data_IF_390163009078
#
_entry.id   IF_390163009078
#
_cell.length_a   1.000
_cell.length_b   1.000
_cell.length_c   1.000
_cell.angle_alpha   90.00
_cell.angle_beta   90.00
_cell.angle_gamma   90.00
#
_symmetry.space_group_name_H-M   'P 1'
#
loop_
_entity.id
_entity.type
_entity.pdbx_description
1 polymer ?
#
# COMPACT_ATOMS: atom_id res chain seq x y z
N UNK A 1 8.17 -26.16 21.89
CA UNK A 1 9.89 -25.75 20.72
C UNK A 1 9.09 -24.86 19.76
N UNK A 2 9.37 -23.89 19.91
CA UNK A 2 9.03 -23.22 18.67
C UNK A 2 9.92 -22.89 17.44
N UNK A 3 9.31 -23.30 15.78
CA UNK A 3 10.58 -23.55 14.88
C UNK A 3 10.68 -22.30 14.25
N UNK A 4 11.56 -22.23 14.63
CA UNK A 4 12.68 -20.71 13.90
C UNK A 4 12.55 -20.28 12.57
N UNK A 5 12.32 -21.66 11.66
CA UNK A 5 11.83 -21.32 10.20
C UNK A 5 10.29 -21.93 9.79
N UNK A 6 9.82 -21.33 8.77
CA UNK A 6 8.33 -21.78 8.18
C UNK A 6 8.85 -23.22 7.33
N UNK A 7 8.11 -24.02 8.13
CA UNK A 7 8.24 -25.43 7.40
C UNK A 7 7.66 -25.54 6.00
N UNK A 8 7.01 -24.78 5.48
CA UNK A 8 6.53 -24.19 4.35
C UNK A 8 7.55 -24.09 3.41
N UNK A 9 8.32 -23.48 3.70
CA UNK A 9 9.26 -22.53 2.86
C UNK A 9 10.56 -22.16 3.71
N UNK A 10 11.67 -23.06 4.06
CA UNK A 10 12.69 -23.12 4.57
C UNK A 10 13.88 -21.43 4.13
N UNK A 11 13.50 -21.06 3.52
CA UNK A 11 14.16 -19.50 3.29
C UNK A 11 13.35 -18.64 3.93
N UNK A 12 12.76 -18.86 4.64
CA UNK A 12 11.55 -17.81 5.45
C UNK A 12 12.00 -18.16 6.83
N UNK A 13 11.80 -16.86 7.76
CA UNK A 13 12.19 -17.43 9.38
C UNK A 13 10.98 -16.58 10.15
N UNK A 14 10.49 -17.43 11.23
CA UNK A 14 9.72 -16.66 11.81
C UNK A 14 10.33 -15.70 12.62
N UNK A 15 9.66 -14.03 12.71
CA UNK A 15 10.03 -13.28 14.06
C UNK A 15 9.01 -13.50 15.01
N UNK A 16 9.51 -13.48 15.82
CA UNK A 16 8.52 -13.92 17.53
C UNK A 16 8.55 -12.34 18.24
N UNK A 17 9.40 -11.70 18.30
CA UNK A 17 9.57 -10.25 19.28
C UNK A 17 8.52 -9.62 19.10
N UNK A 18 7.89 -8.86 19.79
CA UNK A 18 6.89 -7.87 19.55
C UNK A 18 7.69 -6.43 19.14
N UNK A 19 9.18 -6.17 18.96
CA UNK A 19 9.63 -4.90 18.41
C UNK A 19 10.65 -5.66 17.41
N UNK A 20 10.80 -4.97 16.65
CA UNK A 20 12.05 -5.19 15.77
C UNK A 20 12.73 -3.51 15.16
N UNK A 21 13.77 -3.39 15.19
CA UNK A 21 14.50 -2.03 15.39
C UNK A 21 13.92 -1.34 15.77
N UNK A 22 13.77 -1.28 16.78
CA UNK A 22 13.13 -0.05 18.28
C UNK A 22 11.87 0.29 18.13
N UNK A 23 11.39 -0.31 16.91
CA UNK A 23 9.71 0.13 16.76
C UNK A 23 8.81 -1.81 17.07
N UNK A 24 7.41 -0.95 17.70
CA UNK A 24 6.92 -2.00 18.02
C UNK A 24 6.31 -2.59 16.68
N UNK A 25 6.07 -3.92 16.61
CA UNK A 25 5.45 -4.76 15.16
C UNK A 25 4.16 -5.95 16.20
N UNK A 26 2.78 -5.72 15.05
CA UNK A 26 2.02 -7.09 15.59
C UNK A 26 1.97 -8.19 15.45
N UNK A 27 3.24 -8.56 16.82
CA UNK A 27 3.52 -9.78 16.39
C UNK A 27 3.32 -10.45 17.38
N UNK A 28 2.35 -11.77 17.37
CA UNK A 28 1.84 -12.64 18.83
C UNK A 28 2.56 -14.02 18.88
N UNK A 29 2.45 -14.42 19.50
CA UNK A 29 2.73 -15.95 19.99
C UNK A 29 2.30 -16.91 18.72
N UNK A 30 0.93 -16.41 18.59
CA UNK A 30 -0.41 -17.75 17.48
C UNK A 30 -0.68 -16.88 16.02
N UNK A 31 0.52 -15.59 15.63
CA UNK A 31 0.57 -14.67 14.70
C UNK A 31 2.38 -14.07 14.32
N UNK A 32 3.24 -15.20 14.27
CA UNK A 32 4.36 -14.94 14.10
C UNK A 32 4.48 -13.87 12.75
N UNK A 33 5.42 -12.80 12.88
CA UNK A 33 5.90 -12.54 11.59
C UNK A 33 6.92 -12.80 10.53
N UNK A 34 7.02 -12.86 9.71
CA UNK A 34 8.40 -13.33 8.42
C UNK A 34 9.54 -12.19 8.75
N UNK A 35 10.52 -12.74 9.28
CA UNK A 35 12.16 -11.70 9.13
C UNK A 35 11.78 -11.18 7.84
N UNK A 36 12.16 -12.29 6.75
CA UNK A 36 12.49 -11.49 5.69
C UNK A 36 11.44 -10.21 5.09
N UNK A 37 10.46 -10.54 5.78
CA UNK A 37 9.39 -9.55 5.13
C UNK A 37 9.56 -8.18 6.06
N UNK A 38 9.97 -8.32 7.04
CA UNK A 38 10.36 -7.20 8.26
C UNK A 38 11.99 -6.62 7.48
N UNK A 39 12.61 -7.37 7.33
CA UNK A 39 13.97 -6.79 6.23
C UNK A 39 13.84 -6.10 5.31
N UNK A 40 13.13 -6.59 4.66
CA UNK A 40 12.45 -6.01 3.43
C UNK A 40 11.65 -4.62 3.52
N UNK A 41 10.67 -4.45 4.33
CA UNK A 41 10.05 -3.41 5.07
C UNK A 41 11.05 -2.21 5.24
N UNK A 42 11.77 -2.60 5.95
CA UNK A 42 12.73 -1.75 6.60
C UNK A 42 13.68 -1.21 5.29
N UNK A 43 14.21 -1.79 4.39
CA UNK A 43 14.79 -1.43 3.96
C UNK A 43 14.38 -0.58 2.68
N UNK A 44 12.71 -0.62 2.56
CA UNK A 44 12.30 0.36 1.22
C UNK A 44 11.76 1.70 2.12
N UNK A 45 11.74 1.33 3.84
CA UNK A 45 11.39 2.58 4.65
C UNK A 45 12.53 3.79 4.60
N UNK A 46 13.94 2.71 4.59
CA UNK A 46 14.89 3.69 4.78
C UNK A 46 15.64 4.29 3.98
N UNK A 47 15.39 3.24 3.03
CA UNK A 47 15.39 4.14 1.29
C UNK A 47 14.67 5.19 0.97
N UNK A 48 13.40 4.92 1.36
CA UNK A 48 12.94 6.46 0.81
C UNK A 48 12.75 7.45 1.95
N UNK A 49 13.00 7.54 3.49
CA UNK A 49 12.91 8.07 4.32
C UNK A 49 13.99 9.33 4.47
N UNK A 50 15.07 8.58 3.15
CA UNK A 50 16.82 9.21 3.61
C UNK A 50 16.91 9.97 2.21
N UNK A 51 15.87 10.10 0.90
CA UNK A 51 15.66 10.75 -0.17
C UNK A 51 13.85 11.66 0.30
N UNK A 52 13.31 11.87 1.01
CA UNK A 52 11.69 12.49 1.28
C UNK A 52 11.67 12.60 2.89
N UNK A 53 12.32 13.57 3.70
CA UNK A 53 12.22 14.44 4.66
C UNK A 53 11.29 14.42 5.42
N UNK A 54 10.05 14.35 4.73
CA UNK A 54 8.74 13.97 5.52
C UNK A 54 7.74 12.82 4.48
N UNK A 55 7.52 12.46 5.15
CA UNK A 55 6.82 11.17 4.28
C UNK A 55 5.29 11.04 5.28
N UNK A 56 4.46 10.65 4.48
CA UNK A 56 3.36 10.48 4.59
C UNK A 56 3.24 9.06 4.15
N UNK A 57 2.91 7.85 4.99
CA UNK A 57 2.63 6.54 5.04
C UNK A 57 0.62 5.77 5.35
N UNK A 58 0.44 5.69 3.73
CA UNK A 58 -0.91 4.99 3.96
C UNK A 58 -1.02 3.33 4.19
N UNK A 59 -1.72 2.91 4.92
CA UNK A 59 -1.78 1.55 4.93
C UNK A 59 -3.36 1.47 4.34
N UNK A 60 -3.28 0.60 2.80
CA UNK A 60 -5.08 0.06 2.86
C UNK A 60 -5.07 -1.36 2.23
N UNK A 61 -6.16 -0.96 2.24
CA UNK A 61 -6.77 -2.93 2.12
C UNK A 61 -7.58 -2.95 0.77
N UNK A 62 -7.26 -3.43 -0.10
CA UNK A 62 -7.44 -3.63 -1.85
C UNK A 62 -8.58 -4.73 -2.01
N UNK A 63 -9.17 -5.02 -1.78
CA UNK A 63 -10.35 -6.22 -1.90
C UNK A 63 -10.52 -6.03 -3.71
N UNK A 64 -10.67 -7.00 -3.90
CA UNK A 64 -11.59 -7.37 -5.65
C UNK A 64 -13.18 -7.95 -5.19
N UNK A 65 -13.74 -7.30 -5.87
CA UNK A 65 -15.19 -7.51 -5.56
C UNK A 65 -16.37 -8.42 -6.21
N UNK A 66 -15.22 -9.32 -6.72
CA UNK A 66 -16.00 -10.02 -7.55
C UNK A 66 -14.38 -11.33 -7.90
N UNK A 67 -14.78 -13.03 -7.91
CA UNK A 67 -13.89 -13.47 -8.53
C UNK A 67 -13.65 -13.68 -10.00
N UNK A 68 -12.52 -13.22 -10.29
CA UNK A 68 -11.79 -12.97 -11.86
C UNK A 68 -11.14 -13.61 -11.77
N UNK A 69 -10.91 -14.71 -12.68
CA UNK A 69 -9.69 -15.41 -13.12
C UNK A 69 -8.27 -15.33 -13.20
N UNK A 70 -8.30 -13.48 -13.43
CA UNK A 70 -7.18 -12.83 -14.01
C UNK A 70 -6.34 -12.44 -12.54
N UNK A 71 -6.97 -11.88 -11.73
CA UNK A 71 -6.90 -11.23 -10.68
C UNK A 71 -6.46 -12.89 -9.31
N UNK A 72 -7.14 -13.89 -9.67
CA UNK A 72 -7.18 -15.10 -8.58
C UNK A 72 -5.46 -15.63 -9.34
N UNK A 73 -5.34 -16.01 -10.11
CA UNK A 73 -4.34 -16.74 -11.11
C UNK A 73 -2.75 -15.69 -11.53
N UNK A 74 -2.76 -14.44 -11.18
CA UNK A 74 -1.78 -13.07 -11.43
C UNK A 74 -1.71 -12.50 -10.33
N UNK A 75 -0.18 -11.89 -10.29
CA UNK A 75 -0.20 -10.64 -9.30
C UNK A 75 -0.01 -9.22 -10.23
N UNK A 76 -0.30 -9.77 -11.54
CA UNK A 76 -0.41 -8.60 -12.55
C UNK A 76 -1.31 -7.35 -12.10
N UNK A 77 -1.95 -7.47 -11.47
CA UNK A 77 -3.70 -6.34 -11.31
C UNK A 77 -2.46 -5.43 -10.19
N UNK A 78 -1.28 -5.66 -9.81
CA UNK A 78 -1.21 -4.69 -8.49
C UNK A 78 -0.02 -3.76 -9.42
N UNK A 79 0.59 -4.44 -10.74
CA UNK A 79 1.46 -3.63 -11.22
C UNK A 79 0.16 -2.75 -12.32
N UNK A 80 -0.55 -3.15 -12.48
CA UNK A 80 -1.50 -2.38 -13.26
C UNK A 80 -2.14 -1.27 -12.38
N UNK A 81 -2.02 -1.62 -11.08
CA UNK A 81 -2.37 -0.41 -10.28
C UNK A 81 -1.62 0.48 -9.75
N UNK A 82 -0.28 -0.17 -9.74
CA UNK A 82 0.57 0.93 -9.07
C UNK A 82 0.99 1.87 -10.50
N UNK A 83 0.78 1.80 -11.85
CA UNK A 83 0.98 2.54 -12.83
C UNK A 83 -0.02 3.10 -13.18
N UNK A 84 -1.37 2.76 -12.53
CA UNK A 84 -2.46 3.74 -12.36
C UNK A 84 -2.73 4.45 -11.56
N UNK A 85 -2.28 4.59 -10.57
CA UNK A 85 -1.51 5.31 -9.26
C UNK A 85 -1.07 6.62 -9.65
N UNK A 86 0.10 5.92 -10.18
CA UNK A 86 1.48 6.96 -10.52
C UNK A 86 0.87 8.02 -11.85
N UNK A 87 0.15 7.58 -12.77
CA UNK A 87 -0.15 8.08 -13.91
C UNK A 87 -1.13 9.18 -13.05
N UNK A 88 -1.91 9.05 -12.15
CA UNK A 88 -3.21 10.21 -11.83
C UNK A 88 -2.31 10.99 -10.86
N UNK A 89 -0.91 10.51 -10.25
CA UNK A 89 -0.45 11.48 -9.16
C UNK A 89 0.51 12.39 -10.49
N UNK A 90 0.88 11.80 -11.34
CA UNK A 90 1.88 12.26 -12.58
C UNK A 90 0.79 14.39 -12.82
N UNK A 91 -0.40 13.09 -13.58
CA UNK A 91 -1.67 13.95 -13.65
C UNK A 91 -1.85 15.44 -13.09
N UNK A 92 -1.76 15.04 -11.94
CA UNK A 92 -2.05 15.79 -10.71
C UNK A 92 -1.15 16.89 -10.26
N UNK A 93 -0.14 16.18 -9.91
CA UNK A 93 1.30 17.69 -10.24
C UNK A 93 1.21 18.41 -11.35
N UNK A 94 1.07 17.62 -12.51
CA UNK A 94 0.92 18.74 -14.12
C UNK A 94 -0.19 19.76 -13.59
N UNK A 95 -1.14 19.10 -13.40
CA UNK A 95 -2.48 20.49 -13.13
C UNK A 95 -2.02 21.48 -12.42
N UNK A 96 -1.52 20.69 -11.39
CA UNK A 96 -1.31 22.11 -9.95
C UNK A 96 0.20 23.07 -11.03
N UNK A 97 1.19 22.15 -11.39
CA UNK A 97 2.24 23.20 -12.18
C UNK A 97 1.47 24.47 -13.28
N UNK A 98 0.42 23.41 -14.20
CA UNK A 98 -0.33 24.84 -15.09
C UNK A 98 -0.97 25.52 -14.13
N UNK A 99 -1.55 25.43 -13.32
CA UNK A 99 -2.09 26.42 -12.33
C UNK A 99 -1.23 27.27 -11.40
N UNK A 100 0.27 27.35 -11.55
CA UNK A 100 1.22 28.20 -10.39
C UNK A 100 1.37 27.91 -9.08
N UNK A 101 0.80 26.58 -8.93
CA UNK A 101 0.91 26.49 -7.98
C UNK A 101 1.53 25.63 -7.59
N UNK A 102 2.42 25.57 -6.02
CA UNK A 102 3.81 25.10 -5.96
C UNK A 102 3.74 23.42 -5.68
N UNK A 103 4.16 22.97 -6.38
CA UNK A 103 4.51 21.67 -6.46
C UNK A 103 5.89 20.83 -5.91
N UNK A 104 6.02 19.51 -5.71
CA UNK A 104 7.49 18.95 -5.22
C UNK A 104 7.21 17.34 -5.66
N UNK A 105 8.67 17.65 -6.14
CA UNK A 105 8.33 15.82 -6.58
C UNK A 105 7.98 14.64 -5.39
N UNK A 106 7.20 13.70 -6.07
CA UNK A 106 6.77 12.87 -5.13
C UNK A 106 6.57 10.93 -5.72
N UNK A 107 7.32 10.28 -5.74
CA UNK A 107 7.99 8.87 -6.33
C UNK A 107 6.98 8.33 -5.34
N UNK A 108 5.96 7.72 -5.49
CA UNK A 108 5.18 6.50 -4.67
C UNK A 108 6.09 5.53 -4.50
N UNK A 109 6.65 5.29 -3.41
CA UNK A 109 6.92 3.92 -2.82
C UNK A 109 5.79 2.83 -2.35
N UNK A 110 5.81 1.32 -2.44
CA UNK A 110 4.74 0.44 -1.97
C UNK A 110 5.18 -0.32 -1.67
N UNK A 111 4.90 -1.06 -0.95
CA UNK A 111 5.04 -2.53 -0.51
C UNK A 111 3.55 -3.34 -0.31
N UNK A 112 3.36 -4.39 -1.04
CA UNK A 112 2.06 -5.04 -1.12
C UNK A 112 2.29 -6.77 -0.63
N UNK A 113 1.05 -7.02 0.42
CA UNK A 113 1.34 -8.79 0.36
C UNK A 113 -0.17 -8.89 -0.07
N UNK A 114 -0.07 -10.07 -0.80
CA UNK A 114 -1.71 -10.76 -1.06
C UNK A 114 -2.02 -12.27 -0.30
N UNK A 115 -3.03 -12.18 0.54
CA UNK A 115 -3.86 -13.25 1.17
C UNK A 115 -4.84 -13.97 0.54
N UNK A 116 -4.87 -15.30 0.58
CA UNK A 116 -5.76 -16.02 -0.15
C UNK A 116 -5.65 -17.48 1.19
N UNK A 117 -6.47 -16.91 2.10
CA UNK A 117 -6.75 -18.30 2.64
C UNK A 117 -8.25 -18.91 1.86
N UNK A 118 -9.30 -18.65 2.80
CA UNK A 118 -10.46 -19.18 2.65
C UNK A 118 -11.52 -18.91 1.52
N UNK A 119 -11.23 -17.13 1.27
CA UNK A 119 -11.82 -16.57 0.29
C UNK A 119 -11.53 -16.74 -1.02
N UNK A 120 -12.45 -16.86 -2.10
CA UNK A 120 -12.76 -17.20 -3.54
C UNK A 120 -12.05 -16.01 -4.13
N UNK A 121 -11.73 -15.42 -3.56
CA UNK A 121 -11.30 -13.88 -3.87
C UNK A 121 -10.07 -13.27 -3.32
N UNK A 122 -9.04 -13.00 -3.56
CA UNK A 122 -7.78 -12.26 -2.73
C UNK A 122 -8.17 -10.96 -2.14
N UNK A 123 -6.88 -10.71 -0.73
CA UNK A 123 -7.08 -9.31 -0.72
C UNK A 123 -5.52 -8.74 -0.72
N UNK A 124 -5.25 -7.66 -0.66
CA UNK A 124 -4.37 -7.19 -1.05
C UNK A 124 -3.96 -6.52 0.16
N UNK A 125 -2.72 -6.06 1.08
CA UNK A 125 -2.75 -5.47 2.34
C UNK A 125 -1.41 -4.25 1.21
N UNK A 126 -1.29 -3.16 1.47
CA UNK A 126 -0.49 -2.13 1.10
C UNK A 126 0.17 -1.21 1.73
N UNK A 127 1.57 -0.73 2.17
CA UNK A 127 1.67 0.54 2.83
C UNK A 127 1.99 1.46 1.34
N UNK A 128 1.68 2.07 1.11
CA UNK A 128 2.10 3.47 0.45
C UNK A 128 2.62 4.52 1.18
N UNK A 129 3.83 5.02 0.45
CA UNK A 129 4.66 6.09 0.94
C UNK A 129 4.65 7.28 0.44
N UNK A 130 4.12 8.19 0.80
CA UNK A 130 4.11 9.43 -0.11
C UNK A 130 4.81 10.57 0.20
N UNK A 131 5.69 11.65 -0.63
CA UNK A 131 5.90 12.96 0.22
C UNK A 131 5.11 14.01 0.82
N UNK A 132 4.72 14.01 2.00
CA UNK A 132 3.92 14.50 2.54
C UNK A 132 3.72 16.24 2.31
N UNK A 133 4.52 16.72 1.96
CA UNK A 133 4.70 18.12 1.36
C UNK A 133 4.04 18.24 -0.12
N UNK A 134 3.39 17.20 -0.21
CA UNK A 134 2.29 17.17 -2.09
C UNK A 134 1.49 16.58 -1.12
N UNK A 135 1.33 15.19 -0.28
CA UNK A 135 0.25 14.96 0.26
C UNK A 135 -0.03 14.59 1.56
N UNK A 136 -0.59 15.74 2.25
CA UNK A 136 -0.84 15.51 4.15
C UNK A 136 -1.40 15.20 4.69
N UNK A 137 -2.76 14.46 3.78
CA UNK A 137 -3.76 13.52 4.10
C UNK A 137 -4.39 12.95 3.07
N UNK A 138 -5.18 12.13 3.22
CA UNK A 138 -5.70 11.05 2.55
C UNK A 138 -6.79 11.88 1.04
N UNK A 139 -7.06 13.26 2.21
CA UNK A 139 -8.43 13.95 1.60
C UNK A 139 -9.66 13.17 1.68
N UNK A 140 -10.61 13.88 2.05
CA UNK A 140 -12.07 14.16 1.88
C UNK A 140 -12.86 12.67 0.75
N UNK A 141 -13.15 11.81 1.34
CA UNK A 141 -13.71 11.00 0.37
C UNK A 141 -15.05 11.28 -0.54
N UNK A 142 -15.67 12.63 -0.16
CA UNK A 142 -16.75 13.14 -1.08
C UNK A 142 -16.29 14.23 -1.72
N UNK A 143 -14.98 14.98 -2.09
CA UNK A 143 -14.35 15.63 -2.85
C UNK A 143 -14.67 15.37 -4.07
N UNK A 144 -15.59 16.54 -4.48
CA UNK A 144 -15.66 16.43 -5.77
C UNK A 144 -14.09 16.01 -6.58
N UNK A 145 -13.38 16.36 -6.78
CA UNK A 145 -11.93 16.11 -7.40
C UNK A 145 -10.54 15.87 -6.68
N UNK A 146 -9.95 15.16 -6.84
CA UNK A 146 -8.32 15.69 -6.52
C UNK A 146 -7.63 14.96 -5.41
N UNK A 147 -8.66 14.52 -4.28
CA UNK A 147 -7.81 13.63 -3.32
C UNK A 147 -7.08 12.42 -3.15
N UNK A 148 -6.31 12.48 -2.33
CA UNK A 148 -5.40 11.07 -2.56
C UNK A 148 -6.38 10.13 -2.95
N UNK A 149 -7.27 9.79 -1.48
CA UNK A 149 -8.15 8.81 -1.62
C UNK A 149 -8.91 8.73 -2.89
N UNK A 150 -9.21 9.45 -3.83
CA UNK A 150 -10.02 9.23 -5.40
C UNK A 150 -8.71 8.79 -5.96
N UNK A 151 -7.86 8.88 -6.30
CA UNK A 151 -6.61 9.28 -6.66
C UNK A 151 -6.24 7.47 -6.49
N UNK A 152 -6.33 6.89 -5.27
CA UNK A 152 -6.43 5.76 -4.56
C UNK A 152 -7.39 4.66 -5.33
N UNK A 153 -8.54 5.13 -5.09
CA UNK A 153 -10.09 4.57 -5.64
C UNK A 153 -10.05 3.96 -6.97
N UNK A 154 -9.61 5.44 -7.64
CA UNK A 154 -9.49 5.10 -8.84
C UNK A 154 -8.43 4.27 -10.04
N UNK A 155 -7.59 4.16 -8.93
CA UNK A 155 -6.21 3.72 -9.34
C UNK A 155 -6.82 1.90 -9.81
N UNK A 156 -7.61 1.49 -8.65
CA UNK A 156 -7.87 0.22 -7.84
C UNK A 156 -9.18 0.40 -9.48
N UNK A 157 -9.90 0.77 -9.20
CA UNK A 157 -10.99 0.62 -10.40
C UNK A 157 -10.48 0.46 -11.81
N UNK A 158 -9.26 1.17 -11.69
CA UNK A 158 -8.53 1.22 -13.45
C UNK A 158 -8.14 -0.34 -14.11
N UNK A 159 -7.56 -0.20 -12.42
CA UNK A 159 -6.45 -2.07 -12.45
C UNK A 159 -8.01 -3.18 -12.77
N UNK A 160 -8.76 -3.09 -12.04
CA UNK A 160 -10.21 -4.05 -12.05
C UNK A 160 -10.63 -3.95 -13.03
N UNK A 161 -10.12 -2.94 -14.19
CA UNK A 161 -11.21 -2.62 -15.44
C UNK A 161 -12.70 -2.75 -15.44
N UNK A 162 -12.99 -1.71 -13.91
CA UNK A 162 -14.76 -1.50 -13.58
C UNK A 162 -14.83 0.32 -13.95
N UNK A 163 -16.15 -0.07 -14.53
CA UNK A 163 -16.67 1.50 -14.55
C UNK A 163 -16.33 2.39 -13.00
N UNK A 164 -16.20 3.56 -13.35
CA UNK A 164 -16.05 4.63 -11.98
C UNK A 164 -16.92 4.81 -10.99
N UNK A 165 -18.13 4.57 -11.58
CA UNK A 165 -19.94 4.94 -10.66
C UNK A 165 -20.22 3.36 -10.11
N UNK A 166 -18.80 2.21 -10.05
CA UNK A 166 -19.20 1.46 -9.29
C UNK A 166 -18.46 1.48 -7.45
N UNK A 167 -18.95 1.75 -6.92
CA UNK A 167 -18.49 2.25 -5.27
C UNK A 167 -17.94 0.52 -4.94
N UNK A 168 -16.87 -0.13 -5.08
CA UNK A 168 -16.78 -1.62 -4.83
C UNK A 168 -15.59 -1.44 -4.55
N UNK A 169 -14.84 -1.88 -3.35
CA UNK A 169 -13.68 -2.85 -3.51
C UNK A 169 -12.70 -1.96 -2.63
N UNK A 170 -12.85 -0.87 -2.19
CA UNK A 170 -11.37 -0.14 -1.44
C UNK A 170 -11.92 -0.56 0.23
N UNK A 171 -11.64 -1.05 0.98
CA UNK A 171 -11.91 -0.69 2.72
C UNK A 171 -10.56 -0.12 2.91
N UNK A 172 -10.31 1.00 3.62
CA UNK A 172 -9.24 1.67 4.13
C UNK A 172 -9.38 2.11 5.64
N UNK A 173 -8.52 1.09 5.63
CA UNK A 173 -8.16 0.89 7.77
C UNK A 173 -6.95 1.87 7.26
N UNK A 174 -7.46 3.01 8.13
CA UNK A 174 -5.88 4.13 8.53
C UNK A 174 -5.58 3.71 9.97
N UNK A 175 -3.99 2.82 9.91
CA UNK A 175 -3.32 3.44 10.84
C UNK A 175 -2.45 4.56 9.99
N UNK A 176 -2.40 6.34 10.79
CA UNK A 176 -1.55 6.83 9.98
C UNK A 176 -0.77 6.83 11.55
N UNK A 177 0.57 6.08 10.76
CA UNK A 177 1.69 6.48 11.85
C UNK A 177 2.63 7.40 11.00
N UNK A 178 3.02 8.65 12.24
CA UNK A 178 3.62 9.51 11.97
C UNK A 178 5.07 8.73 11.93
N UNK A 179 5.88 8.87 11.40
CA UNK A 179 7.01 8.43 11.39
C UNK A 179 7.69 9.78 12.01
N UNK A 180 7.85 9.80 13.17
CA UNK A 180 9.00 11.52 13.52
C UNK A 180 9.77 10.49 13.95
#
# INVERSE_FOLDING_TARGET
MHLKYIPENHNLNYWLLSEYQGLNVQCTTDQPLVKQYLEKLWSVLMHYTQHTPRVMAVRIDLHCPFDKPSVVHSNRIMQDFKDALDARIAAYLNRRKVQSKRTYPCKVMWIWAREQKTSGVPHFHLLLLFNQDVFHSLGEYHAQSGSLMKMIQGAWNSALKIPADLHTGLYMYQECGLFA
#
